data_IF_276247406008
#
_entry.id   IF_276247406008
#
_cell.length_a   1.000
_cell.length_b   1.000
_cell.length_c   1.000
_cell.angle_alpha   90.00
_cell.angle_beta   90.00
_cell.angle_gamma   90.00
#
_symmetry.space_group_name_H-M   'P 1'
#
loop_
_entity.id
_entity.type
_entity.pdbx_description
1 polymer ?
#
# COMPACT_ATOMS: atom_id res chain seq x y z
N UNK A 1 47.78 30.25 -8.97
CA UNK A 1 49.25 31.22 -8.75
C UNK A 1 50.23 29.73 -9.37
N UNK A 2 50.47 29.45 -10.27
CA UNK A 2 51.37 28.30 -10.34
C UNK A 2 50.54 26.73 -10.53
N UNK A 3 51.28 25.91 -11.36
CA UNK A 3 51.93 25.79 -12.72
C UNK A 3 51.69 24.24 -13.28
N UNK A 4 51.78 24.37 -14.42
CA UNK A 4 52.46 23.14 -15.66
C UNK A 4 52.55 21.49 -15.42
N UNK A 5 52.83 20.97 -16.22
CA UNK A 5 53.07 20.64 -17.69
C UNK A 5 52.07 19.06 -18.16
N UNK A 6 51.70 18.84 -19.38
CA UNK A 6 51.80 18.64 -20.58
C UNK A 6 52.82 17.99 -21.37
N UNK A 7 51.92 16.43 -21.79
CA UNK A 7 51.95 16.37 -23.36
C UNK A 7 52.79 15.19 -23.72
N UNK A 8 51.60 14.09 -24.55
CA UNK A 8 52.14 13.41 -25.97
C UNK A 8 53.02 12.08 -25.97
N UNK A 9 52.51 10.69 -26.36
CA UNK A 9 52.78 10.03 -27.44
C UNK A 9 53.94 9.52 -27.97
N UNK A 10 53.63 7.83 -28.13
CA UNK A 10 53.86 7.25 -29.20
C UNK A 10 54.45 5.87 -29.14
N UNK A 11 53.69 4.79 -29.90
CA UNK A 11 53.28 4.52 -31.13
C UNK A 11 52.48 2.83 -31.50
N UNK A 12 51.64 3.11 -32.33
CA UNK A 12 51.08 2.18 -33.54
C UNK A 12 50.97 0.48 -33.06
N UNK A 13 50.36 -0.45 -33.38
CA UNK A 13 49.45 -0.72 -34.75
C UNK A 13 49.20 -2.00 -34.47
N UNK A 14 48.03 -2.58 -34.81
CA UNK A 14 46.90 -2.43 -35.94
C UNK A 14 45.80 -3.50 -35.84
N UNK A 15 44.90 -3.62 -36.40
CA UNK A 15 44.26 -3.49 -37.97
C UNK A 15 42.57 -3.52 -37.95
N UNK A 16 42.11 -4.16 -39.02
CA UNK A 16 40.27 -4.20 -39.14
C UNK A 16 40.30 -5.51 -39.70
N UNK A 17 38.64 -6.31 -40.41
CA UNK A 17 38.15 -5.10 -40.12
C UNK A 17 35.99 -5.41 -40.09
N UNK A 18 35.27 -4.42 -40.62
CA UNK A 18 33.40 -4.41 -40.47
C UNK A 18 33.35 -4.88 -40.89
N UNK A 19 31.40 -5.08 -41.03
CA UNK A 19 30.75 -3.86 -41.57
C UNK A 19 29.39 -4.33 -40.73
N UNK A 20 28.11 -4.02 -39.90
CA UNK A 20 27.98 -1.98 -40.59
C UNK A 20 26.65 -2.08 -39.54
N UNK A 21 26.45 -0.80 -39.86
CA UNK A 21 25.05 0.02 -38.74
C UNK A 21 23.42 -0.47 -39.83
N UNK A 22 22.62 -1.01 -38.88
CA UNK A 22 20.74 -0.39 -39.62
C UNK A 22 19.76 -0.49 -38.21
N UNK A 23 19.22 0.78 -38.31
CA UNK A 23 17.91 0.95 -37.04
C UNK A 23 16.40 1.14 -37.84
N UNK A 24 15.60 0.51 -37.60
CA UNK A 24 14.75 0.38 -35.98
C UNK A 24 13.44 -0.06 -36.20
N UNK A 25 12.82 0.02 -35.09
CA UNK A 25 11.37 -0.46 -35.02
C UNK A 25 10.88 -1.90 -35.44
N UNK A 26 9.43 -2.23 -34.93
CA UNK A 26 8.56 -1.66 -34.44
C UNK A 26 7.63 -2.24 -33.34
N UNK A 27 6.45 -2.06 -32.81
CA UNK A 27 6.03 -2.49 -31.66
C UNK A 27 4.70 -3.74 -31.76
N UNK A 28 4.54 -4.41 -30.73
CA UNK A 28 3.34 -5.14 -30.25
C UNK A 28 2.29 -5.40 -31.18
N UNK A 29 2.18 -6.74 -31.25
CA UNK A 29 0.25 -7.29 -30.98
C UNK A 29 0.16 -8.77 -30.68
N UNK A 30 -0.83 -8.98 -29.60
CA UNK A 30 -1.56 -10.05 -29.17
C UNK A 30 -2.22 -11.26 -30.33
N UNK A 31 -2.23 -12.19 -30.29
CA UNK A 31 -3.27 -13.24 -30.35
C UNK A 31 -3.58 -14.64 -29.57
N UNK A 32 -4.07 -15.13 -29.70
CA UNK A 32 -4.85 -16.21 -29.21
C UNK A 32 -4.81 -17.41 -29.76
N UNK A 33 -4.14 -18.63 -29.50
CA UNK A 33 -4.84 -20.49 -29.54
C UNK A 33 -4.65 -21.23 -28.74
N UNK A 34 -5.82 -21.56 -28.58
CA UNK A 34 -6.34 -22.89 -28.24
C UNK A 34 -7.90 -23.16 -27.55
N UNK A 35 -8.93 -23.75 -28.15
CA UNK A 35 -8.94 -24.93 -29.47
C UNK A 35 -10.22 -24.23 -29.72
N UNK A 36 -11.10 -24.95 -31.24
CA UNK A 36 -10.07 -25.68 -32.13
C UNK A 36 -11.47 -26.63 -33.53
N UNK A 37 -10.78 -27.38 -33.82
CA UNK A 37 -11.91 -27.71 -34.97
C UNK A 37 -11.82 -27.19 -36.15
N UNK A 38 -11.61 -27.45 -37.68
CA UNK A 38 -11.89 -26.87 -38.75
C UNK A 38 -13.31 -27.31 -39.48
N UNK A 39 -13.86 -25.64 -40.31
CA UNK A 39 -14.24 -26.41 -41.26
C UNK A 39 -13.82 -25.23 -42.45
N UNK A 40 -13.55 -25.83 -43.71
CA UNK A 40 -13.50 -24.99 -44.92
C UNK A 40 -14.56 -24.54 -45.78
N UNK A 41 -15.05 -24.08 -46.84
CA UNK A 41 -15.18 -24.42 -48.12
C UNK A 41 -16.15 -22.96 -48.50
N UNK A 42 -15.57 -22.79 -49.97
CA UNK A 42 -15.73 -21.53 -50.66
C UNK A 42 -16.90 -21.10 -51.07
N UNK A 43 -17.13 -20.66 -52.29
CA UNK A 43 -18.50 -19.59 -52.96
C UNK A 43 -19.22 -20.50 -53.16
N UNK A 44 -20.74 -20.10 -53.46
CA UNK A 44 -22.10 -19.67 -54.57
C UNK A 44 -22.43 -20.90 -55.13
N UNK A 45 -23.33 -20.38 -55.88
CA UNK A 45 -24.83 -20.17 -55.68
C UNK A 45 -26.02 -21.10 -56.07
N UNK A 46 -27.15 -20.08 -56.39
CA UNK A 46 -28.20 -20.42 -56.74
C UNK A 46 -29.26 -21.23 -55.58
N UNK A 47 -30.45 -21.89 -56.02
CA UNK A 47 -31.52 -22.84 -55.95
C UNK A 47 -33.35 -22.55 -55.39
N UNK A 48 -33.67 -22.81 -55.85
CA UNK A 48 -35.39 -22.48 -55.30
C UNK A 48 -36.20 -23.85 -54.61
N UNK A 49 -36.66 -23.75 -53.63
CA UNK A 49 -38.40 -23.48 -53.35
C UNK A 49 -38.03 -25.36 -52.67
N UNK A 50 -39.12 -25.14 -51.19
CA UNK A 50 -39.80 -25.90 -50.75
C UNK A 50 -39.63 -26.61 -49.98
N UNK A 51 -38.82 -26.76 -48.42
CA UNK A 51 -39.57 -26.68 -47.17
C UNK A 51 -40.58 -28.49 -47.04
N UNK A 52 -39.79 -28.61 -45.72
CA UNK A 52 -41.13 -29.21 -44.75
C UNK A 52 -40.18 -29.37 -43.15
N UNK A 53 -41.40 -28.00 -42.46
CA UNK A 53 -41.85 -28.47 -41.18
C UNK A 53 -40.41 -29.69 -39.98
N UNK A 54 -40.48 -28.91 -38.83
CA UNK A 54 -41.27 -28.11 -37.70
C UNK A 54 -40.23 -27.25 -37.07
N UNK A 55 -40.61 -26.17 -36.53
CA UNK A 55 -41.52 -25.72 -35.20
C UNK A 55 -40.55 -25.83 -33.94
N UNK A 56 -40.41 -24.57 -33.36
CA UNK A 56 -41.54 -23.33 -33.00
C UNK A 56 -40.54 -21.97 -32.74
N UNK A 57 -40.42 -21.39 -33.64
CA UNK A 57 -40.46 -19.32 -33.40
C UNK A 57 -40.02 -18.84 -32.13
N UNK A 58 -38.53 -17.92 -32.17
CA UNK A 58 -38.33 -16.87 -32.03
C UNK A 58 -39.58 -15.79 -31.45
N UNK A 59 -39.47 -14.77 -30.46
CA UNK A 59 -38.96 -13.20 -30.43
C UNK A 59 -38.23 -12.85 -29.90
N UNK A 60 -37.98 -11.37 -30.96
CA UNK A 60 -37.07 -10.55 -30.53
C UNK A 60 -37.93 -9.37 -30.07
N UNK A 61 -36.93 -8.14 -29.08
CA UNK A 61 -37.76 -6.70 -28.90
C UNK A 61 -38.25 -6.17 -29.46
N UNK A 62 -39.62 -5.38 -29.03
CA UNK A 62 -39.85 -3.82 -29.42
C UNK A 62 -39.72 -3.05 -27.97
N UNK A 63 -39.48 -1.70 -28.56
CA UNK A 63 -39.24 -0.70 -27.19
C UNK A 63 -40.68 -0.23 -27.12
N UNK A 64 -40.96 0.68 -26.07
CA UNK A 64 -41.86 1.66 -25.55
C UNK A 64 -41.39 2.08 -24.58
N UNK A 65 -41.25 3.93 -24.47
CA UNK A 65 -41.33 4.72 -23.84
C UNK A 65 -42.25 5.06 -22.67
N UNK A 66 -41.57 5.82 -21.20
CA UNK A 66 -42.85 5.99 -20.81
C UNK A 66 -42.45 7.67 -20.27
N UNK A 67 -43.36 8.77 -20.01
CA UNK A 67 -43.57 10.04 -19.65
C UNK A 67 -43.67 10.12 -18.75
N UNK A 68 -43.54 11.65 -17.82
CA UNK A 68 -43.98 12.02 -16.90
C UNK A 68 -45.02 12.12 -16.52
N UNK A 69 -45.69 12.68 -15.36
CA UNK A 69 -45.65 13.29 -14.19
C UNK A 69 -46.56 13.25 -12.68
N UNK A 70 -46.33 14.12 -11.98
CA UNK A 70 -46.89 14.11 -10.75
C UNK A 70 -46.32 13.91 -9.07
N UNK A 71 -44.93 14.89 -8.80
CA UNK A 71 -45.58 15.59 -7.75
C UNK A 71 -45.40 14.73 -6.24
N UNK A 72 -45.02 15.23 -5.04
CA UNK A 72 -44.93 15.87 -3.90
C UNK A 72 -45.77 15.03 -2.87
N UNK A 73 -44.48 15.19 -1.66
CA UNK A 73 -44.60 15.23 -0.22
C UNK A 73 -44.73 13.63 0.07
N UNK A 74 -43.96 13.11 1.32
CA UNK A 74 -43.11 14.06 2.42
C UNK A 74 -43.60 13.70 3.90
N UNK A 75 -42.62 13.02 4.81
CA UNK A 75 -42.27 13.03 6.01
C UNK A 75 -43.56 12.19 6.35
N UNK A 76 -43.58 10.82 7.73
CA UNK A 76 -42.16 10.88 8.63
C UNK A 76 -42.09 9.68 9.31
N UNK A 77 -41.37 10.11 10.67
CA UNK A 77 -40.44 8.86 11.41
C UNK A 77 -41.83 7.70 12.14
N UNK A 78 -40.66 6.88 12.87
CA UNK A 78 -42.13 6.12 13.23
C UNK A 78 -41.73 6.03 14.79
N UNK A 79 -43.32 5.31 15.30
CA UNK A 79 -42.88 5.62 17.18
C UNK A 79 -43.42 3.66 17.25
N UNK A 80 -42.77 3.47 18.51
CA UNK A 80 -43.13 2.26 19.26
C UNK A 80 -44.29 1.51 19.70
N UNK A 81 -44.90 0.23 19.13
CA UNK A 81 -46.11 -0.45 19.95
C UNK A 81 -45.48 -2.05 20.46
N UNK A 82 -45.84 -2.21 21.88
CA UNK A 82 -46.02 -3.47 22.00
C UNK A 82 -46.87 -4.39 22.19
N UNK A 83 -46.99 -5.29 21.41
CA UNK A 83 -48.46 -5.99 21.77
C UNK A 83 -48.39 -7.35 22.64
N UNK A 84 -49.20 -7.59 23.73
CA UNK A 84 -49.37 -8.34 24.26
C UNK A 84 -49.50 -9.97 23.66
N UNK A 85 -49.09 -11.74 24.20
CA UNK A 85 -49.73 -12.46 23.35
C UNK A 85 -50.48 -13.28 25.08
N UNK A 86 -51.70 -12.87 24.34
CA UNK A 86 -52.98 -14.04 25.21
C UNK A 86 -52.91 -15.49 25.19
N UNK A 87 -52.69 -16.08 26.90
CA UNK A 87 -51.99 -17.64 26.40
C UNK A 87 -53.64 -18.12 26.17
N UNK A 88 -53.52 -19.39 25.22
CA UNK A 88 -54.27 -20.27 25.42
C UNK A 88 -54.00 -21.90 26.11
N UNK A 89 -53.29 -22.27 26.83
CA UNK A 89 -53.27 -23.57 27.43
C UNK A 89 -54.39 -24.48 27.41
N UNK A 90 -54.15 -25.87 26.72
CA UNK A 90 -54.52 -26.71 26.32
C UNK A 90 -53.64 -28.26 26.49
N UNK A 91 -53.95 -29.24 27.20
CA UNK A 91 -52.43 -30.25 27.42
C UNK A 91 -52.60 -31.09 26.63
N UNK A 92 -51.20 -31.35 26.36
CA UNK A 92 -50.96 -32.29 25.25
C UNK A 92 -51.17 -33.51 26.09
N UNK A 93 -51.40 -34.88 24.95
CA UNK A 93 -51.66 -36.08 25.60
C UNK A 93 -50.23 -36.63 24.75
N UNK A 94 -49.58 -38.02 25.58
CA UNK A 94 -48.45 -38.93 25.73
C UNK A 94 -48.68 -40.46 24.80
N UNK A 95 -48.44 -40.12 23.69
CA UNK A 95 -48.02 -41.19 22.56
C UNK A 95 -47.71 -40.39 21.63
N UNK A 96 -47.07 -41.70 20.54
CA UNK A 96 -46.48 -41.50 19.38
C UNK A 96 -45.12 -40.40 19.22
N UNK A 97 -43.99 -41.57 19.50
CA UNK A 97 -42.76 -40.61 18.89
C UNK A 97 -42.04 -41.74 17.80
N UNK A 98 -41.40 -41.03 17.01
CA UNK A 98 -40.76 -41.66 15.78
C UNK A 98 -41.67 -41.80 14.67
N UNK A 99 -41.63 -41.09 13.19
CA UNK A 99 -40.74 -40.92 12.47
C UNK A 99 -40.45 -39.55 12.31
N UNK A 100 -39.51 -38.51 12.81
CA UNK A 100 -39.20 -37.41 12.33
C UNK A 100 -37.67 -36.90 12.22
N UNK A 101 -36.64 -37.69 12.99
CA UNK A 101 -35.34 -37.72 12.85
C UNK A 101 -34.31 -37.47 11.74
N UNK A 102 -34.95 -37.84 10.85
CA UNK A 102 -34.13 -38.03 9.23
C UNK A 102 -34.29 -36.77 8.41
N UNK A 103 -35.24 -36.03 8.43
CA UNK A 103 -35.56 -34.77 7.84
C UNK A 103 -34.54 -33.62 8.34
N UNK A 104 -34.54 -33.56 9.47
CA UNK A 104 -33.14 -32.18 9.57
C UNK A 104 -31.89 -32.78 9.66
N UNK A 105 -31.52 -34.15 9.49
CA UNK A 105 -30.18 -34.43 8.76
C UNK A 105 -29.33 -34.26 7.44
N UNK A 106 -30.42 -33.57 6.73
CA UNK A 106 -30.06 -32.59 5.38
C UNK A 106 -30.30 -31.13 5.19
N UNK A 107 -30.33 -30.55 6.40
CA UNK A 107 -31.00 -29.11 6.96
C UNK A 107 -29.37 -28.54 6.85
N UNK A 108 -28.65 -29.01 7.90
CA UNK A 108 -26.99 -28.80 8.41
C UNK A 108 -25.91 -28.59 7.66
N UNK A 109 -25.84 -29.62 6.82
CA UNK A 109 -25.01 -29.58 5.69
C UNK A 109 -25.08 -28.05 4.47
N UNK A 110 -25.26 -27.41 4.85
CA UNK A 110 -25.84 -26.28 3.83
C UNK A 110 -24.96 -24.95 4.37
N UNK A 111 -24.70 -24.65 5.38
CA UNK A 111 -23.58 -23.73 5.90
C UNK A 111 -22.49 -23.54 5.32
N UNK A 112 -21.93 -23.71 3.96
CA UNK A 112 -20.76 -23.50 3.19
C UNK A 112 -20.23 -22.13 3.78
N UNK A 113 -19.08 -22.15 4.61
CA UNK A 113 -19.12 -20.68 5.09
C UNK A 113 -18.24 -19.87 3.78
N UNK A 114 -19.05 -18.95 3.64
CA UNK A 114 -18.92 -17.71 2.72
C UNK A 114 -17.75 -17.00 3.38
N UNK A 115 -16.32 -17.50 3.44
CA UNK A 115 -14.97 -17.01 3.53
C UNK A 115 -15.39 -15.61 2.29
N UNK A 116 -15.52 -14.93 2.81
CA UNK A 116 -15.27 -13.27 2.37
C UNK A 116 -13.52 -13.25 3.10
N UNK A 117 -12.91 -13.28 1.45
CA UNK A 117 -11.49 -13.28 1.95
C UNK A 117 -10.76 -12.03 2.28
N UNK A 118 -11.48 -11.65 3.51
CA UNK A 118 -11.02 -10.64 4.13
C UNK A 118 -9.45 -10.81 4.78
N UNK A 119 -8.58 -10.13 3.42
CA UNK A 119 -7.16 -9.58 3.97
C UNK A 119 -6.45 -9.63 5.48
N UNK A 120 -5.88 -10.11 6.19
CA UNK A 120 -5.82 -9.98 7.55
C UNK A 120 -5.21 -8.23 7.92
N UNK A 121 -6.20 -7.84 8.94
CA UNK A 121 -5.97 -6.55 9.43
C UNK A 121 -6.05 -6.77 10.60
N UNK A 122 -4.40 -6.99 11.27
CA UNK A 122 -4.14 -6.93 12.65
C UNK A 122 -3.41 -5.81 13.34
N UNK A 123 -3.61 -5.32 14.55
CA UNK A 123 -3.44 -3.91 14.90
C UNK A 123 -3.35 -4.67 16.72
N UNK A 124 -1.89 -4.30 17.13
CA UNK A 124 -1.52 -5.00 18.16
C UNK A 124 -1.28 -3.52 19.16
N UNK A 125 -1.24 -3.52 20.17
CA UNK A 125 -1.32 -2.39 21.06
C UNK A 125 -0.44 -3.36 22.19
N UNK A 126 0.98 -3.01 22.10
CA UNK A 126 2.36 -3.26 23.09
C UNK A 126 2.40 -2.65 24.56
N UNK A 127 2.17 -3.71 25.61
CA UNK A 127 1.53 -3.17 26.87
C UNK A 127 0.35 -3.27 26.94
N UNK A 128 -0.71 -3.13 26.09
CA UNK A 128 -1.77 -3.17 27.22
C UNK A 128 -2.12 -5.04 27.63
N UNK A 129 -3.00 -4.60 28.60
CA UNK A 129 -3.31 -6.18 29.58
C UNK A 129 -3.85 -7.56 29.08
N UNK A 130 -3.01 -8.27 29.50
CA UNK A 130 -3.06 -9.63 29.08
C UNK A 130 -4.58 -9.69 28.83
N UNK A 131 -4.90 -10.50 28.06
CA UNK A 131 -6.27 -10.96 27.04
C UNK A 131 -7.37 -9.70 27.08
N UNK A 132 -6.98 -8.38 26.96
CA UNK A 132 -8.11 -6.88 26.62
C UNK A 132 -7.63 -7.03 25.09
N UNK A 133 -8.64 -6.28 24.88
CA UNK A 133 -8.72 -6.11 23.39
C UNK A 133 -9.82 -4.28 23.44
N UNK A 134 -9.74 -3.52 22.43
CA UNK A 134 -10.85 -2.64 22.11
C UNK A 134 -10.83 -2.27 20.80
N UNK A 135 -11.37 -1.27 20.47
CA UNK A 135 -11.85 -0.65 19.15
C UNK A 135 -12.00 1.02 19.37
N UNK A 136 -10.85 1.57 18.63
CA UNK A 136 -11.13 2.85 18.61
C UNK A 136 -11.75 3.81 17.95
N UNK A 137 -11.55 5.22 18.05
CA UNK A 137 -12.34 5.87 17.28
C UNK A 137 -12.42 6.41 15.69
N UNK A 138 -11.39 5.06 14.86
CA UNK A 138 -11.40 4.88 13.45
C UNK A 138 -11.94 3.51 13.30
N UNK A 139 -12.27 3.11 13.97
CA UNK A 139 -13.31 1.58 14.05
C UNK A 139 -12.03 0.23 13.66
N UNK A 140 -10.74 0.94 13.89
CA UNK A 140 -10.11 -0.47 14.06
C UNK A 140 -10.05 -0.74 15.36
N UNK A 141 -10.22 -2.70 15.46
CA UNK A 141 -10.02 -2.98 16.38
C UNK A 141 -7.97 -3.40 17.00
N UNK A 142 -7.69 -3.46 18.21
CA UNK A 142 -7.12 -3.36 18.59
C UNK A 142 -6.98 -4.49 19.57
N UNK A 143 -5.63 -5.74 19.76
CA UNK A 143 -5.43 -6.71 21.00
C UNK A 143 -4.35 -6.42 21.81
N UNK A 144 -4.37 -7.06 22.62
CA UNK A 144 -2.92 -6.85 24.29
C UNK A 144 -1.88 -8.49 23.20
N UNK A 145 -0.51 -7.71 23.05
CA UNK A 145 0.44 -8.04 22.29
C UNK A 145 1.07 -9.51 23.46
N UNK A 146 0.08 -9.70 24.62
CA UNK A 146 0.47 -11.55 25.02
C UNK A 146 0.62 -12.16 24.37
N UNK A 147 -0.35 -11.97 23.40
CA UNK A 147 -0.41 -13.41 22.58
C UNK A 147 0.73 -13.79 21.17
N UNK A 148 1.78 -12.93 21.56
CA UNK A 148 3.00 -12.96 20.35
C UNK A 148 4.25 -13.03 20.83
N UNK A 149 3.74 -12.11 22.12
CA UNK A 149 5.42 -12.22 23.31
C UNK A 149 5.04 -13.13 24.37
N UNK A 150 6.28 -13.57 25.27
CA UNK A 150 6.55 -13.90 26.80
C UNK A 150 7.16 -12.88 27.34
N UNK A 151 8.25 -12.15 26.74
CA UNK A 151 9.16 -11.45 27.20
C UNK A 151 8.80 -9.94 27.67
N UNK A 152 9.83 -8.92 28.52
CA UNK A 152 9.34 -7.41 28.47
C UNK A 152 8.43 -7.28 29.48
N UNK A 153 8.51 -5.50 29.70
CA UNK A 153 7.36 -5.29 30.39
C UNK A 153 6.35 -3.90 30.62
N UNK A 154 5.26 -4.54 30.61
CA UNK A 154 4.45 -3.39 30.14
C UNK A 154 4.29 -1.95 30.98
N UNK A 155 4.42 -0.94 30.57
CA UNK A 155 4.27 0.54 30.94
C UNK A 155 3.43 1.73 30.34
N UNK A 156 2.92 2.27 30.99
CA UNK A 156 2.41 3.42 30.69
C UNK A 156 2.62 4.70 30.78
N UNK A 157 2.42 5.50 29.65
CA UNK A 157 3.05 6.70 29.25
C UNK A 157 1.76 7.48 30.52
N UNK A 158 2.62 8.87 31.02
CA UNK A 158 2.12 10.17 32.06
C UNK A 158 1.11 10.70 31.20
N UNK A 159 0.03 11.18 31.51
CA UNK A 159 -0.75 12.09 30.81
C UNK A 159 -0.22 13.33 30.50
N UNK A 160 1.00 13.96 30.81
CA UNK A 160 1.95 14.95 30.84
C UNK A 160 2.94 15.07 29.62
N UNK A 161 2.79 13.60 28.68
CA UNK A 161 3.21 13.85 27.52
C UNK A 161 2.08 12.99 26.45
N UNK A 162 0.83 13.12 26.66
CA UNK A 162 -0.14 12.63 25.85
C UNK A 162 -1.16 13.67 25.67
N UNK A 163 -0.71 15.19 25.48
CA UNK A 163 -1.52 16.24 25.24
C UNK A 163 -2.01 15.87 23.92
N UNK A 164 -1.28 15.86 22.81
CA UNK A 164 -1.60 15.68 21.34
C UNK A 164 -1.28 14.42 20.72
N UNK A 165 -1.20 12.87 22.11
CA UNK A 165 -1.26 11.81 21.45
C UNK A 165 -3.02 11.12 21.54
N UNK A 166 -3.42 11.32 20.10
CA UNK A 166 -4.92 11.04 20.18
C UNK A 166 -5.11 9.48 20.47
N UNK A 167 -4.29 9.02 19.95
CA UNK A 167 -4.38 7.63 19.62
C UNK A 167 -3.96 6.52 20.67
N UNK A 168 -5.14 5.39 21.06
CA UNK A 168 -4.58 4.56 22.18
C UNK A 168 -3.59 3.65 22.40
N UNK A 169 -2.85 3.03 21.29
CA UNK A 169 -1.65 2.20 21.42
C UNK A 169 -0.91 2.84 21.52
N UNK A 170 -0.68 4.46 22.07
CA UNK A 170 0.34 4.88 22.29
C UNK A 170 0.45 5.37 23.89
N UNK A 171 -0.93 5.32 24.68
CA UNK A 171 -0.64 5.32 25.60
C UNK A 171 0.02 3.95 26.84
N UNK A 172 0.57 3.05 26.14
CA UNK A 172 1.39 1.95 26.50
C UNK A 172 2.63 1.35 25.70
N UNK A 173 3.45 1.14 26.51
CA UNK A 173 4.51 0.23 25.81
C UNK A 173 4.75 -1.30 26.00
N UNK A 174 5.32 -1.80 25.49
CA UNK A 174 6.55 -2.75 26.32
C UNK A 174 7.37 -2.69 26.04
N UNK A 175 8.54 -2.52 27.30
CA UNK A 175 9.90 -2.33 27.47
C UNK A 175 10.83 -3.69 27.78
N UNK A 176 11.44 -3.84 27.44
CA UNK A 176 12.63 -5.26 27.30
C UNK A 176 14.18 -4.68 28.22
N UNK A 177 14.16 -4.91 29.28
CA UNK A 177 15.28 -4.12 29.85
C UNK A 177 16.20 -5.14 30.12
N UNK A 178 15.71 -6.51 29.66
CA UNK A 178 16.83 -7.82 29.58
C UNK A 178 16.42 -8.59 28.73
N UNK A 179 17.33 -9.06 28.09
CA UNK A 179 18.01 -10.33 26.68
C UNK A 179 18.51 -8.97 25.96
N UNK A 180 19.13 -9.49 24.95
CA UNK A 180 20.08 -9.21 23.48
C UNK A 180 18.66 -8.96 22.41
N UNK A 181 17.92 -9.87 22.07
CA UNK A 181 16.92 -9.93 21.37
C UNK A 181 16.03 -10.27 21.86
N UNK A 182 14.53 -9.39 21.92
CA UNK A 182 13.59 -10.03 22.10
C UNK A 182 12.66 -9.93 20.64
N UNK A 183 11.73 -10.90 20.74
CA UNK A 183 11.09 -11.15 19.29
C UNK A 183 9.77 -11.34 19.41
N UNK A 184 8.83 -10.55 18.40
CA UNK A 184 7.24 -11.44 18.55
C UNK A 184 7.64 -11.92 17.56
N UNK A 185 6.53 -13.21 18.06
CA UNK A 185 6.30 -13.82 16.56
C UNK A 185 4.60 -13.90 16.31
N UNK A 186 4.76 -13.44 14.91
CA UNK A 186 3.23 -13.71 14.16
C UNK A 186 2.94 -14.61 13.25
N UNK A 187 2.06 -15.42 13.31
CA UNK A 187 2.09 -16.85 12.63
C UNK A 187 0.49 -17.21 12.60
N UNK A 188 -0.03 -18.49 11.86
CA UNK A 188 -1.31 -18.67 11.63
C UNK A 188 -2.24 -18.11 12.71
N UNK A 189 -3.45 -17.70 12.59
CA UNK A 189 -4.27 -17.43 11.38
C UNK A 189 -3.59 -15.91 10.45
N UNK A 190 -3.49 -15.32 11.26
CA UNK A 190 -2.80 -13.72 10.65
C UNK A 190 -1.73 -13.79 9.55
N UNK A 191 -0.56 -14.76 9.48
CA UNK A 191 0.48 -14.92 9.12
C UNK A 191 0.12 -15.98 7.81
N UNK A 192 -0.01 -15.87 6.56
CA UNK A 192 -0.16 -17.26 6.05
C UNK A 192 1.05 -17.33 4.96
N UNK A 193 1.75 -18.27 4.66
CA UNK A 193 3.02 -18.62 4.08
C UNK A 193 2.63 -17.94 2.13
N UNK A 194 3.88 -17.18 2.15
CA UNK A 194 3.99 -16.84 0.86
C UNK A 194 3.20 -15.63 0.25
N UNK A 195 1.89 -15.55 1.18
CA UNK A 195 1.91 -13.88 1.16
C UNK A 195 2.37 -12.99 1.13
N UNK A 196 1.89 -11.56 0.65
CA UNK A 196 2.39 -10.49 0.58
C UNK A 196 1.53 -9.50 2.24
N UNK A 197 2.67 -8.58 2.53
CA UNK A 197 2.33 -8.10 3.62
C UNK A 197 2.60 -6.73 4.28
N UNK A 198 2.08 -5.74 4.63
CA UNK A 198 2.38 -4.43 4.84
C UNK A 198 2.45 -4.42 6.40
N UNK A 199 3.42 -4.07 7.29
CA UNK A 199 3.87 -4.39 8.66
C UNK A 199 4.47 -3.30 9.26
N UNK A 200 3.85 -2.14 9.96
CA UNK A 200 4.52 -0.89 10.51
C UNK A 200 4.92 -0.88 11.92
N UNK A 201 5.69 -0.44 12.50
CA UNK A 201 5.91 -0.62 14.47
C UNK A 201 6.13 0.80 14.48
N UNK A 202 5.76 1.17 15.98
CA UNK A 202 5.26 2.27 16.79
C UNK A 202 5.91 2.99 17.85
N UNK A 203 6.54 3.47 17.59
CA UNK A 203 7.43 3.91 19.04
C UNK A 203 8.00 5.04 19.76
N UNK A 204 6.91 5.31 20.66
CA UNK A 204 6.30 6.33 21.51
C UNK A 204 6.86 6.55 23.17
N UNK A 205 8.16 7.14 23.19
CA UNK A 205 8.83 7.38 24.65
C UNK A 205 8.21 7.36 26.06
N UNK A 206 7.56 9.03 25.76
CA UNK A 206 6.92 9.54 27.43
C UNK A 206 7.57 9.85 28.30
N UNK A 207 8.86 9.54 27.76
CA UNK A 207 9.59 9.31 29.48
C UNK A 207 9.30 8.02 30.09
N UNK A 208 8.98 6.80 29.99
CA UNK A 208 8.41 6.03 30.49
C UNK A 208 9.27 5.52 32.13
N UNK A 209 10.58 5.47 31.54
CA UNK A 209 11.48 5.64 33.04
C UNK A 209 12.09 6.52 33.43
N UNK A 210 12.21 7.80 33.51
CA UNK A 210 12.23 8.93 33.97
C UNK A 210 13.52 9.17 33.20
N UNK A 211 14.24 8.64 32.51
CA UNK A 211 15.49 8.74 31.97
C UNK A 211 15.26 9.69 30.59
N UNK A 212 14.71 10.93 30.92
CA UNK A 212 14.65 12.03 29.77
C UNK A 212 15.89 12.38 29.47
N UNK A 213 16.61 12.60 29.91
CA UNK A 213 18.28 12.71 29.40
C UNK A 213 19.14 11.96 28.79
N UNK A 214 18.72 10.81 27.95
CA UNK A 214 19.55 9.45 27.78
C UNK A 214 18.56 9.29 26.37
N UNK A 215 19.46 9.42 25.17
CA UNK A 215 18.96 8.83 23.53
C UNK A 215 18.52 7.55 23.82
N UNK A 216 17.57 7.06 23.84
CA UNK A 216 17.34 5.53 23.66
C UNK A 216 17.38 4.67 22.30
N UNK A 217 18.84 4.37 21.73
CA UNK A 217 18.28 3.66 20.27
C UNK A 217 18.78 2.04 20.48
N UNK A 218 18.31 1.37 19.66
CA UNK A 218 18.10 -0.31 19.41
C UNK A 218 17.75 -0.26 17.79
N UNK A 219 17.97 -1.80 17.80
CA UNK A 219 17.60 -1.75 16.31
C UNK A 219 16.48 -2.51 15.60
N UNK A 220 15.83 -2.53 15.04
CA UNK A 220 14.69 -2.92 14.71
C UNK A 220 14.97 -4.08 13.51
N UNK A 221 15.07 -5.60 13.70
CA UNK A 221 14.83 -6.63 12.96
C UNK A 221 13.43 -7.18 12.05
N UNK A 222 13.71 -7.61 10.75
CA UNK A 222 12.58 -8.29 10.63
C UNK A 222 13.14 -9.98 10.18
N UNK A 223 12.77 -10.85 11.03
CA UNK A 223 13.37 -12.35 11.13
C UNK A 223 14.89 -12.66 11.77
N UNK A 224 15.80 -12.19 10.68
CA UNK A 224 17.27 -12.20 10.97
C UNK A 224 18.09 -10.65 9.92
N UNK A 225 17.00 -10.00 9.07
CA UNK A 225 17.13 -8.98 8.24
C UNK A 225 17.25 -7.39 9.23
N UNK A 226 18.24 -6.95 9.33
CA UNK A 226 18.16 -5.66 9.41
C UNK A 226 17.07 -4.67 9.16
N UNK A 227 15.84 -4.21 10.03
CA UNK A 227 14.60 -3.51 9.26
C UNK A 227 15.22 -2.15 9.17
N UNK A 228 15.71 -1.25 10.34
CA UNK A 228 15.97 -0.38 10.82
C UNK A 228 16.31 -0.21 12.14
N UNK A 229 17.23 1.14 12.78
CA UNK A 229 17.42 1.12 14.26
C UNK A 229 16.25 2.46 14.14
N UNK A 230 15.92 2.56 15.22
CA UNK A 230 15.49 3.62 16.26
C UNK A 230 15.98 4.01 17.00
N UNK A 231 16.25 5.63 17.26
CA UNK A 231 16.78 6.46 17.88
C UNK A 231 15.91 7.40 18.57
N UNK A 232 15.89 7.57 19.55
CA UNK A 232 14.97 8.40 20.44
C UNK A 232 15.42 10.08 20.89
N UNK A 233 15.08 10.73 20.03
CA UNK A 233 15.70 12.67 20.32
C UNK A 233 15.27 13.42 21.08
N UNK A 234 13.97 12.91 21.56
CA UNK A 234 13.08 13.43 22.26
C UNK A 234 11.69 12.72 23.00
N UNK A 235 10.89 12.75 24.07
CA UNK A 235 10.24 12.15 24.72
C UNK A 235 8.99 12.14 24.40
N UNK A 236 8.88 13.60 23.29
CA UNK A 236 7.53 13.97 22.89
C UNK A 236 7.12 13.73 21.57
N UNK A 237 8.23 13.06 20.65
CA UNK A 237 8.27 12.73 19.22
C UNK A 237 7.71 11.31 19.27
N UNK A 238 7.09 10.97 18.10
CA UNK A 238 6.28 9.73 17.77
C UNK A 238 7.40 9.07 16.99
N UNK A 239 8.15 8.20 16.74
CA UNK A 239 8.70 7.32 15.86
C UNK A 239 8.00 6.33 15.16
N UNK A 240 8.11 5.90 14.46
CA UNK A 240 7.66 4.86 13.20
C UNK A 240 8.57 4.13 11.84
N UNK A 241 8.41 3.25 12.03
CA UNK A 241 9.15 2.37 10.70
C UNK A 241 7.79 1.54 10.19
N UNK A 242 8.00 1.05 8.57
CA UNK A 242 7.37 0.53 7.68
C UNK A 242 7.60 -0.45 7.07
N UNK A 243 7.23 -1.71 6.42
CA UNK A 243 7.84 -2.40 5.34
C UNK A 243 6.93 -2.92 4.92
N UNK A 244 6.98 -3.75 3.52
CA UNK A 244 6.38 -4.22 2.45
C UNK A 244 7.21 -5.55 2.46
N UNK A 245 6.55 -6.49 2.87
CA UNK A 245 7.57 -8.29 3.02
C UNK A 245 6.83 -9.08 2.42
N UNK A 246 7.53 -10.56 2.41
CA UNK A 246 6.23 -11.63 1.74
C UNK A 246 7.10 -12.99 2.59
N UNK A 247 5.98 -13.13 3.75
CA UNK A 247 5.61 -13.92 4.98
C UNK A 247 6.21 -15.77 4.41
N UNK A 248 7.25 -15.83 3.67
CA UNK A 248 8.22 -17.30 2.68
C UNK A 248 8.04 -18.10 4.07
N UNK A 249 8.16 -18.00 5.52
CA UNK A 249 8.00 -19.14 6.74
C UNK A 249 6.91 -19.04 6.81
N UNK A 250 5.89 -18.92 6.56
CA UNK A 250 4.24 -18.75 7.28
C UNK A 250 4.23 -18.46 8.73
N UNK A 251 5.22 -17.48 8.86
CA UNK A 251 5.20 -16.30 10.12
C UNK A 251 6.10 -15.37 9.97
N UNK A 252 5.92 -14.36 10.60
CA UNK A 252 6.43 -13.02 10.87
C UNK A 252 7.29 -12.60 11.97
N UNK A 253 8.68 -12.42 12.08
CA UNK A 253 9.09 -12.33 13.24
C UNK A 253 10.02 -11.08 13.62
N UNK A 254 9.28 -9.75 14.34
CA UNK A 254 9.40 -8.91 14.87
C UNK A 254 10.67 -8.60 16.18
N UNK A 255 11.76 -8.10 15.69
CA UNK A 255 12.65 -8.88 16.50
C UNK A 255 13.26 -7.10 17.60
N UNK A 256 13.71 -6.64 18.61
CA UNK A 256 14.00 -5.84 19.00
C UNK A 256 15.41 -6.04 19.41
N UNK A 257 16.61 -5.45 19.25
CA UNK A 257 18.13 -5.67 19.47
C UNK A 257 18.96 -4.55 20.06
N UNK A 258 18.74 -4.91 21.33
CA UNK A 258 19.72 -3.74 22.43
C UNK A 258 20.81 -3.63 21.65
N UNK A 259 21.51 -3.15 21.35
CA UNK A 259 22.95 -2.10 21.50
C UNK A 259 23.67 -1.66 22.34
N UNK A 260 23.33 -1.79 23.59
CA UNK A 260 24.12 -1.19 24.84
C UNK A 260 23.37 0.52 24.97
N UNK A 261 22.68 1.19 23.80
CA UNK A 261 22.76 2.69 23.95
C UNK A 261 20.67 2.69 24.69
N UNK A 262 20.49 1.66 24.93
CA UNK A 262 18.72 2.24 25.82
C UNK A 262 18.38 1.03 26.42
N UNK A 263 17.17 1.10 26.89
CA UNK A 263 16.17 -0.36 26.79
C UNK A 263 15.19 -0.08 25.52
N UNK A 264 15.14 -1.22 24.79
CA UNK A 264 14.53 -1.60 23.31
C UNK A 264 12.72 -1.37 24.16
N UNK A 265 12.13 -0.66 23.27
CA UNK A 265 10.43 -0.63 23.54
C UNK A 265 9.49 -0.75 22.01
N UNK A 266 8.23 -0.89 22.32
CA UNK A 266 7.45 -0.94 21.34
C UNK A 266 6.08 -0.41 21.94
N UNK A 267 5.49 0.60 21.14
CA UNK A 267 4.03 0.95 21.31
C UNK A 267 2.92 0.39 20.88
N UNK A 268 2.93 0.00 19.54
CA UNK A 268 2.37 -1.31 18.74
C UNK A 268 2.76 -1.64 17.27
N UNK A 269 2.25 -2.65 17.32
CA UNK A 269 2.34 -2.88 15.40
C UNK A 269 1.30 -3.06 14.89
N UNK A 270 1.61 -2.58 13.70
CA UNK A 270 0.16 -2.86 12.42
C UNK A 270 0.83 -3.89 11.27
N UNK A 271 -0.44 -4.92 10.88
CA UNK A 271 -0.16 -5.83 10.29
C UNK A 271 -1.49 -5.59 8.94
N UNK A 272 -1.05 -5.61 7.72
CA UNK A 272 -1.91 -5.35 6.66
C UNK A 272 -1.32 -6.40 5.64
N UNK A 273 -2.96 -7.18 5.00
CA UNK A 273 -2.40 -8.26 4.24
C UNK A 273 -2.87 -8.06 3.06
N UNK A 274 -1.72 -7.44 1.80
CA UNK A 274 -1.46 -6.96 1.20
C UNK A 274 -1.88 -8.25 -0.54
N UNK A 275 -2.82 -7.90 -1.16
CA UNK A 275 -2.68 -8.46 -2.42
C UNK A 275 -1.71 -8.65 -3.34
N UNK A 276 -1.03 -9.77 -3.68
CA UNK A 276 0.33 -10.20 -3.82
C UNK A 276 0.71 -9.35 -5.89
N UNK A 277 -0.22 -8.55 -6.19
CA UNK A 277 -0.14 -7.87 -7.73
C UNK A 277 0.31 -6.28 -6.82
N UNK A 278 0.01 -5.84 -5.50
CA UNK A 278 0.49 -4.78 -4.84
C UNK A 278 2.43 -4.70 -5.07
N UNK A 279 2.51 -3.38 -5.29
CA UNK A 279 4.07 -3.16 -5.12
C UNK A 279 4.80 -4.63 -5.58
N UNK A 280 5.38 -4.44 -6.74
CA UNK A 280 5.48 -5.79 -7.79
C UNK A 280 7.13 -5.83 -7.66
N UNK A 281 7.78 -4.93 -7.08
CA UNK A 281 9.03 -5.07 -6.71
C UNK A 281 9.61 -5.49 -5.11
N UNK A 282 8.14 -5.36 -4.11
CA UNK A 282 8.54 -6.46 -3.47
C UNK A 282 8.16 -8.09 -3.26
N UNK A 283 9.69 -8.73 -3.32
CA UNK A 283 8.84 -10.37 -3.19
C UNK A 283 9.98 -11.03 -2.29
N UNK A 284 9.92 -12.35 -2.42
CA UNK A 284 10.54 -13.55 -1.62
C UNK A 284 12.12 -13.33 -1.14
N UNK A 285 12.93 -12.88 -2.20
CA UNK A 285 14.03 -12.48 -2.16
C UNK A 285 14.36 -10.27 -1.24
N UNK A 286 13.09 -9.83 -1.48
CA UNK A 286 13.79 -8.49 -1.25
C UNK A 286 12.25 -7.71 -0.49
N UNK A 287 12.61 -7.42 0.86
CA UNK A 287 11.30 -6.86 1.39
C UNK A 287 11.96 -4.99 1.04
N UNK A 288 10.70 -4.46 1.16
CA UNK A 288 10.67 -2.80 1.39
C UNK A 288 10.80 -2.20 1.99
N UNK A 289 11.82 -1.49 2.39
CA UNK A 289 11.37 -0.46 3.98
C UNK A 289 11.30 0.69 3.29
N UNK A 290 10.20 1.69 4.10
CA UNK A 290 9.79 2.63 3.76
C UNK A 290 10.09 3.86 4.32
N UNK A 291 10.94 4.91 3.24
CA UNK A 291 12.14 5.52 3.40
C UNK A 291 11.24 7.48 3.81
N UNK A 292 10.25 7.36 2.52
CA UNK A 292 9.34 8.56 2.49
C UNK A 292 7.99 8.46 1.98
N UNK A 293 7.09 8.64 2.42
CA UNK A 293 5.55 8.90 1.51
C UNK A 293 4.78 10.42 1.89
N UNK A 294 4.94 10.94 1.00
CA UNK A 294 4.47 12.39 0.57
C UNK A 294 3.25 12.31 0.07
N UNK A 295 1.89 12.58 0.46
CA UNK A 295 0.80 13.47 -0.30
C UNK A 295 1.33 14.93 -0.66
N UNK A 296 1.01 15.47 -1.89
CA UNK A 296 1.48 16.63 -2.35
C UNK A 296 0.21 17.75 -2.83
N UNK A 297 0.06 18.60 -2.23
CA UNK A 297 -0.99 19.42 -2.46
C UNK A 297 -2.34 19.94 -1.84
N UNK A 298 -1.48 19.06 -0.11
CA UNK A 298 -2.55 19.26 0.54
C UNK A 298 -2.58 19.96 1.90
N UNK A 299 -3.39 21.23 1.94
CA UNK A 299 -3.67 22.30 2.82
C UNK A 299 -3.96 20.78 3.99
N UNK A 300 -3.17 21.17 5.78
CA UNK A 300 -4.06 20.41 6.85
C UNK A 300 -5.14 20.44 6.87
N UNK A 301 -5.71 19.16 6.77
CA UNK A 301 -6.22 18.08 8.39
C UNK A 301 -6.90 17.10 7.97
N UNK A 302 -6.79 15.90 8.36
CA UNK A 302 -7.41 14.84 9.00
C UNK A 302 -7.81 14.01 7.47
N UNK A 303 -7.40 13.69 6.44
CA UNK A 303 -7.39 12.72 5.22
C UNK A 303 -6.97 11.71 5.09
N UNK A 304 -6.01 11.41 6.63
CA UNK A 304 -5.03 10.32 6.43
C UNK A 304 -4.94 9.09 6.97
N UNK A 305 -5.84 8.47 7.33
CA UNK A 305 -6.26 7.04 7.91
C UNK A 305 -6.96 6.27 7.31
N UNK A 306 -7.43 4.95 8.07
CA UNK A 306 -8.49 4.02 7.75
C UNK A 306 -10.13 5.20 7.90
N UNK A 307 -10.86 4.96 8.07
CA UNK A 307 -11.49 4.71 6.51
C UNK A 307 -11.36 4.31 4.93
N UNK A 308 -10.82 5.69 4.95
CA UNK A 308 -10.39 6.40 3.50
C UNK A 308 -9.12 6.39 2.81
N UNK A 309 -8.17 5.44 3.63
CA UNK A 309 -7.26 4.33 3.07
C UNK A 309 -7.70 3.43 3.48
N UNK A 310 -7.92 2.02 2.63
CA UNK A 310 -8.38 0.87 2.98
C UNK A 310 -7.20 -0.44 3.18
N UNK A 311 -6.03 0.15 2.57
CA UNK A 311 -4.49 -0.23 3.51
C UNK A 311 -3.84 0.20 4.62
N UNK A 312 -4.48 1.32 5.20
CA UNK A 312 -4.10 2.12 6.45
C UNK A 312 -2.95 2.58 5.99
N UNK A 313 -1.76 3.37 4.84
CA UNK A 313 -0.97 3.82 4.43
C UNK A 313 -1.14 5.27 5.67
N UNK A 314 -0.09 5.43 6.31
CA UNK A 314 0.79 7.02 6.82
C UNK A 314 1.44 7.92 5.44
N UNK A 315 0.48 8.62 4.98
CA UNK A 315 1.30 9.77 4.38
C UNK A 315 1.56 10.73 4.88
N UNK A 316 3.02 11.31 4.86
CA UNK A 316 3.15 12.76 5.71
C UNK A 316 3.08 13.64 4.94
N UNK A 317 2.78 14.89 5.50
CA UNK A 317 2.79 16.22 4.60
C UNK A 317 3.92 16.41 4.01
N UNK A 318 4.16 17.25 3.22
CA UNK A 318 5.26 18.16 2.50
C UNK A 318 4.63 19.57 2.45
N UNK A 319 6.00 20.56 2.68
CA UNK A 319 5.63 22.18 3.01
C UNK A 319 5.58 22.45 1.60
N UNK A 320 4.96 22.53 0.96
CA UNK A 320 5.16 22.68 -1.05
C UNK A 320 5.77 24.06 -1.15
N UNK A 321 5.36 25.76 -0.05
CA UNK A 321 5.72 26.48 -0.09
C UNK A 321 7.14 26.97 0.00
N UNK A 322 8.51 26.14 0.70
CA UNK A 322 9.61 25.62 0.96
C UNK A 322 10.22 25.50 -0.72
N UNK A 323 9.65 24.87 -1.25
CA UNK A 323 9.66 24.25 -2.79
C UNK A 323 9.65 24.73 -3.57
N UNK A 324 8.60 26.37 -3.74
CA UNK A 324 8.31 27.32 -4.78
C UNK A 324 7.09 26.27 -5.37
N UNK A 325 6.70 25.77 -5.10
CA UNK A 325 5.64 25.00 -5.74
C UNK A 325 3.91 25.76 -5.62
N UNK A 326 2.84 25.42 -6.50
CA UNK A 326 1.62 25.93 -6.10
C UNK A 326 1.01 24.23 -5.61
N UNK A 327 0.24 24.85 -4.87
CA UNK A 327 -0.71 23.26 -4.59
C UNK A 327 -1.69 23.38 -5.86
N UNK A 328 -2.86 22.52 -6.13
CA UNK A 328 -3.58 22.27 -6.80
C UNK A 328 -4.67 21.04 -6.54
N UNK A 329 -6.37 21.11 -6.36
CA UNK A 329 -6.65 20.23 -5.68
C UNK A 329 -8.08 20.29 -7.06
N UNK A 330 -8.87 18.92 -7.02
CA UNK A 330 -10.03 18.80 -6.91
C UNK A 330 -11.08 17.99 -6.32
N UNK A 331 -12.27 18.07 -6.63
CA UNK A 331 -13.26 17.75 -5.58
C UNK A 331 -13.61 16.53 -6.27
N UNK A 332 -13.29 16.34 -7.55
CA UNK A 332 -13.97 15.05 -8.74
C UNK A 332 -13.14 13.64 -8.29
N UNK A 333 -13.81 12.10 -7.91
CA UNK A 333 -13.34 11.20 -7.65
C UNK A 333 -11.97 11.28 -8.72
N UNK A 334 -10.58 10.89 -8.42
CA UNK A 334 -10.20 10.38 -9.32
C UNK A 334 -9.79 8.61 -9.15
N UNK A 335 -9.60 8.02 -10.18
CA UNK A 335 -10.07 6.46 -10.30
C UNK A 335 -8.28 5.79 -10.66
N UNK A 336 -8.67 5.02 -10.17
CA UNK A 336 -7.22 3.75 -10.19
C UNK A 336 -7.83 3.30 -11.23
N UNK A 337 -6.65 2.59 -12.49
CA UNK A 337 -6.45 2.26 -13.44
C UNK A 337 -6.84 0.38 -12.82
N UNK A 338 -7.12 -0.70 -14.40
CA UNK A 338 -8.15 -1.76 -13.61
C UNK A 338 -6.29 -3.04 -13.47
N UNK A 339 -5.26 -2.14 -13.63
CA UNK A 339 -3.69 -3.11 -12.89
C UNK A 339 -3.11 -2.00 -12.23
N UNK A 340 -3.62 -1.30 -11.65
CA UNK A 340 -2.49 -0.52 -10.37
C UNK A 340 -2.44 -1.26 -9.78
N UNK A 341 -0.97 -1.14 -9.72
CA UNK A 341 -0.11 -1.74 -8.47
C UNK A 341 0.03 -1.36 -7.10
N UNK A 342 -0.27 -0.12 -6.82
CA UNK A 342 -0.75 0.20 -5.42
C UNK A 342 -1.63 0.91 -4.54
N UNK A 343 -2.92 1.02 -5.69
CA UNK A 343 -4.03 1.29 -5.05
C UNK A 343 -4.29 2.86 -3.91
N UNK A 344 -3.40 3.86 -4.43
CA UNK A 344 -3.76 5.19 -3.63
C UNK A 344 -4.93 5.39 -3.45
N UNK A 345 -5.39 5.86 -2.95
CA UNK A 345 -6.66 6.58 -2.05
C UNK A 345 -6.80 7.72 -3.20
N UNK A 346 -8.30 8.06 -3.76
CA UNK A 346 -8.60 9.06 -4.64
C UNK A 346 -8.53 10.28 -4.01
N UNK A 347 -8.57 10.23 -2.71
CA UNK A 347 -8.23 11.62 -1.94
C UNK A 347 -6.64 12.09 -1.91
N UNK A 348 -6.01 11.21 -1.89
CA UNK A 348 -4.45 11.99 -2.03
C UNK A 348 -4.04 11.73 -3.38
N UNK A 349 -4.78 11.42 -4.46
CA UNK A 349 -4.91 11.34 -6.41
C UNK A 349 -5.53 13.30 -6.17
N UNK A 350 -6.38 13.41 -5.38
CA UNK A 350 -7.15 14.89 -5.82
C UNK A 350 -6.56 15.76 -5.16
N UNK A 351 -5.70 16.12 -4.66
CA UNK A 351 -4.41 17.20 -4.26
C UNK A 351 -3.09 16.96 -5.04
N UNK A 352 -2.44 17.62 -5.84
CA UNK A 352 -1.06 17.61 -6.52
C UNK A 352 -0.41 18.72 -6.31
N UNK A 353 1.12 19.09 -6.84
CA UNK A 353 1.94 19.98 -6.78
C UNK A 353 2.11 20.66 -8.82
N UNK A 354 1.98 22.14 -8.32
CA UNK A 354 2.59 22.41 -9.62
C UNK A 354 3.92 23.27 -9.62
N UNK A 355 5.04 23.17 -10.09
CA UNK A 355 6.31 24.55 -9.95
C UNK A 355 5.46 25.94 -10.50
N UNK A 356 5.97 26.79 -9.41
CA UNK A 356 5.14 28.15 -9.38
C UNK A 356 5.70 29.11 -10.30
N UNK A 357 6.75 28.80 -10.82
CA UNK A 357 7.56 29.97 -11.45
C UNK A 357 8.89 28.80 -12.46
N UNK A 358 8.57 27.72 -12.49
CA UNK A 358 9.92 27.01 -12.77
C UNK A 358 8.90 25.73 -14.29
N UNK A 359 9.58 25.51 -15.20
CA UNK A 359 9.21 24.05 -16.02
C UNK A 359 9.39 22.59 -15.61
N UNK A 360 10.05 22.66 -14.25
CA UNK A 360 10.12 21.71 -13.49
C UNK A 360 9.68 21.15 -12.38
N UNK A 361 9.78 20.28 -11.96
CA UNK A 361 9.40 19.58 -10.47
C UNK A 361 10.48 18.56 -9.95
N UNK A 362 11.44 19.14 -8.80
CA UNK A 362 12.16 18.39 -8.45
C UNK A 362 12.65 17.83 -7.26
N UNK A 363 12.55 16.47 -7.25
CA UNK A 363 12.46 15.68 -6.03
C UNK A 363 14.21 15.37 -5.82
N UNK A 364 14.78 16.20 -4.20
CA UNK A 364 16.01 14.97 -4.19
C UNK A 364 16.36 14.49 -2.36
N UNK A 365 17.01 13.48 -2.34
CA UNK A 365 17.68 12.77 -1.32
C UNK A 365 18.88 12.42 -1.35
N UNK A 366 19.46 11.95 -0.03
CA UNK A 366 20.97 11.64 -0.03
C UNK A 366 21.02 9.88 0.46
N UNK A 367 22.01 9.08 0.52
CA UNK A 367 22.02 7.82 0.90
C UNK A 367 22.51 7.96 2.54
N UNK A 368 21.77 7.45 3.28
CA UNK A 368 22.14 6.97 4.59
C UNK A 368 22.92 6.39 5.06
N UNK A 369 24.14 6.86 5.25
CA UNK A 369 25.10 5.75 5.87
C UNK A 369 24.52 4.76 6.78
N UNK A 370 25.00 3.35 6.82
CA UNK A 370 24.31 1.74 7.35
C UNK A 370 23.37 1.42 7.05
N UNK A 371 22.88 2.13 6.02
CA UNK A 371 21.52 2.00 5.24
C UNK A 371 21.79 0.94 3.92
N UNK A 372 21.05 -0.35 3.47
CA UNK A 372 21.02 -0.37 1.99
C UNK A 372 21.19 0.53 1.29
N UNK A 373 20.72 1.64 0.96
CA UNK A 373 20.47 2.23 -0.21
C UNK A 373 19.78 2.00 -1.31
N UNK A 374 19.35 1.17 -1.55
CA UNK A 374 18.87 0.70 -2.52
C UNK A 374 17.45 1.09 -3.27
N UNK A 375 17.26 2.48 -4.41
CA UNK A 375 16.32 3.21 -4.19
C UNK A 375 15.02 2.84 -4.60
N UNK A 376 13.78 2.41 -4.36
CA UNK A 376 13.03 2.65 -5.36
C UNK A 376 11.46 3.80 -4.83
N UNK A 377 11.99 4.53 -6.25
CA UNK A 377 10.86 5.76 -6.02
C UNK A 377 9.27 5.42 -6.50
N UNK A 378 8.21 5.88 -6.06
CA UNK A 378 6.95 5.69 -7.18
C UNK A 378 6.67 7.17 -7.13
N UNK A 379 6.16 7.55 -8.32
CA UNK A 379 5.56 9.00 -8.78
C UNK A 379 4.19 8.43 -9.20
N UNK A 380 3.60 9.13 -8.37
CA UNK A 380 1.99 8.98 -8.17
C UNK A 380 0.80 10.19 -9.06
N UNK A 381 0.44 9.88 -9.96
CA UNK A 381 -0.18 11.01 -11.07
C UNK A 381 -0.92 10.89 -11.50
N UNK A 382 -1.67 11.88 -11.74
CA UNK A 382 -3.29 12.33 -12.42
C UNK A 382 -3.24 13.76 -12.94
N UNK A 383 -3.96 14.01 -14.20
CA UNK A 383 -4.58 15.16 -14.35
C UNK A 383 -5.73 15.37 -13.91
N UNK A 384 -5.93 16.80 -13.67
CA UNK A 384 -6.95 16.81 -12.35
C UNK A 384 -7.67 17.90 -13.11
N UNK A 385 -7.40 18.67 -13.86
CA UNK A 385 -8.04 19.88 -14.89
C UNK A 385 -8.68 19.28 -16.09
N UNK A 386 -9.68 19.22 -16.34
CA UNK A 386 -10.21 18.70 -17.86
C UNK A 386 -9.61 19.74 -18.56
N UNK A 387 -8.26 19.20 -19.48
CA UNK A 387 -7.92 19.89 -20.74
C UNK A 387 -8.64 19.68 -22.13
N UNK A 388 -9.74 18.80 -21.97
CA UNK A 388 -10.43 19.16 -23.26
C UNK A 388 -11.00 19.87 -23.95
N UNK A 389 -10.88 19.78 -25.18
CA UNK A 389 -11.30 21.11 -26.23
C UNK A 389 -10.46 22.20 -25.60
N UNK A 390 -9.46 22.41 -24.71
CA UNK A 390 -8.48 23.21 -24.80
C UNK A 390 -7.62 23.13 -25.96
N UNK A 391 -6.69 24.39 -25.90
CA UNK A 391 -5.64 24.00 -26.80
C UNK A 391 -4.23 24.19 -25.23
N UNK A 392 -4.35 23.31 -24.46
CA UNK A 392 -3.34 23.33 -23.44
C UNK A 392 -3.41 21.51 -23.19
N UNK A 393 -1.88 21.58 -23.11
CA UNK A 393 -1.60 20.15 -23.05
C UNK A 393 -0.33 19.97 -21.63
N UNK A 394 -0.17 19.35 -21.51
CA UNK A 394 0.86 18.84 -19.90
C UNK A 394 1.13 17.40 -20.81
N UNK A 395 2.71 17.74 -21.10
CA UNK A 395 3.61 16.65 -21.58
C UNK A 395 4.83 16.61 -20.48
N UNK A 396 5.43 16.05 -20.41
CA UNK A 396 6.98 15.90 -19.51
C UNK A 396 8.05 14.59 -19.65
N UNK A 397 9.22 15.08 -19.17
CA UNK A 397 9.85 13.80 -19.37
C UNK A 397 10.47 13.79 -18.11
N UNK A 398 10.49 12.13 -17.53
CA UNK A 398 11.21 12.42 -16.19
C UNK A 398 12.38 11.66 -16.25
N UNK A 399 13.55 12.20 -15.75
CA UNK A 399 14.85 11.89 -15.49
C UNK A 399 15.09 11.62 -13.83
N UNK A 400 15.93 10.34 -13.60
CA UNK A 400 17.09 10.33 -12.42
C UNK A 400 17.95 10.92 -12.93
N UNK A 401 18.63 12.18 -11.71
CA UNK A 401 20.50 12.34 -11.70
C UNK A 401 20.47 12.94 -13.25
N UNK A 402 19.56 13.38 -14.11
CA UNK A 402 19.32 13.60 -15.66
C UNK A 402 20.01 12.39 -16.70
N UNK A 403 19.46 11.57 -16.09
CA UNK A 403 19.23 10.59 -17.51
C UNK A 403 17.98 10.03 -17.34
N UNK A 404 17.40 10.34 -18.33
CA UNK A 404 15.69 9.84 -18.77
C UNK A 404 15.48 8.48 -18.15
N UNK A 405 14.18 8.55 -17.53
CA UNK A 405 13.90 7.50 -16.78
C UNK A 405 12.69 6.56 -17.03
N UNK A 406 12.92 5.34 -17.65
CA UNK A 406 12.43 4.59 -18.60
C UNK A 406 12.18 4.94 -20.09
N UNK A 407 11.88 6.28 -20.09
CA UNK A 407 12.61 6.49 -21.52
C UNK A 407 10.77 7.28 -22.35
N UNK A 408 10.12 6.82 -22.21
CA UNK A 408 8.32 7.99 -22.33
C UNK A 408 8.34 8.98 -21.83
N UNK A 409 7.47 9.28 -22.60
CA UNK A 409 6.86 10.89 -22.39
C UNK A 409 5.76 11.14 -21.10
N UNK A 410 5.72 11.31 -20.40
CA UNK A 410 4.50 11.31 -19.60
C UNK A 410 3.51 12.35 -20.07
N UNK A 411 2.35 11.81 -20.44
CA UNK A 411 0.75 12.25 -20.51
C UNK A 411 -0.40 12.12 -19.71
N UNK A 412 -0.50 12.60 -18.30
CA UNK A 412 -1.67 12.16 -17.12
C UNK A 412 -2.77 11.99 -17.69
N UNK A 413 -3.40 11.06 -17.90
CA UNK A 413 -4.99 10.58 -17.92
C UNK A 413 -5.81 11.76 -16.75
N UNK A 414 -6.91 12.21 -17.20
CA UNK A 414 -8.01 13.20 -16.59
C UNK A 414 -8.67 12.74 -15.51
N UNK A 415 -8.70 12.73 -14.36
CA UNK A 415 -9.18 12.00 -13.54
C UNK A 415 -8.78 10.71 -13.89
N UNK A 416 -7.64 10.04 -13.79
CA UNK A 416 -6.99 8.57 -13.66
C UNK A 416 -5.71 8.67 -12.95
N UNK A 417 -5.52 8.17 -11.95
CA UNK A 417 -4.97 7.38 -10.82
C UNK A 417 -3.47 6.65 -11.97
N UNK A 418 -2.31 6.91 -12.50
CA UNK A 418 -1.07 6.39 -13.15
C UNK A 418 0.20 5.89 -11.80
N UNK A 419 0.96 6.15 -12.31
CA UNK A 419 2.08 5.37 -11.68
C UNK A 419 3.23 4.98 -11.77
N UNK A 420 4.39 6.04 -12.31
CA UNK A 420 5.98 5.71 -12.75
C UNK A 420 6.78 5.22 -11.76
N UNK A 421 7.30 4.33 -11.96
CA UNK A 421 8.19 3.17 -11.16
C UNK A 421 9.39 2.45 -11.52
N UNK A 422 10.02 1.38 -11.42
CA UNK A 422 10.77 0.54 -11.63
C UNK A 422 10.70 -0.68 -10.82
N UNK A 423 11.20 -2.03 -11.22
CA UNK A 423 11.22 -3.12 -10.50
C UNK A 423 12.27 -3.51 -10.18
N UNK A 424 13.47 -2.97 -10.49
CA UNK A 424 14.92 -2.69 -9.72
C UNK A 424 14.85 -1.66 -9.22
N UNK A 425 15.96 -1.74 -8.17
CA UNK A 425 16.30 -0.37 -7.90
C UNK A 425 17.24 0.72 -8.92
N UNK A 426 17.25 2.24 -8.42
CA UNK A 426 18.03 3.03 -9.02
C UNK A 426 19.09 2.44 -9.20
N UNK A 427 19.67 3.33 -10.29
CA UNK A 427 21.67 2.68 -10.35
C UNK A 427 22.32 3.63 -8.72
N UNK A 428 23.31 3.45 -8.85
CA UNK A 428 23.70 3.80 -7.08
C UNK A 428 24.51 5.16 -7.72
N UNK A 429 24.32 6.13 -7.00
CA UNK A 429 24.91 7.69 -7.19
C UNK A 429 25.03 8.27 -5.94
N UNK A 430 25.97 9.09 -5.61
CA UNK A 430 26.56 9.75 -4.41
C UNK A 430 24.72 10.66 -3.42
N UNK A 431 24.64 11.57 -4.53
CA UNK A 431 23.49 12.04 -4.28
C UNK A 431 22.23 11.87 -4.91
N UNK A 432 20.83 11.66 -4.78
CA UNK A 432 19.34 11.13 -5.95
C UNK A 432 19.20 13.10 -5.93
N UNK A 433 18.36 12.80 -7.57
CA UNK A 433 17.49 13.64 -7.89
C UNK A 433 16.68 13.28 -9.23
N UNK A 434 15.41 13.21 -8.66
CA UNK A 434 14.19 13.08 -10.00
C UNK A 434 13.52 14.41 -10.05
N UNK A 435 14.15 14.87 -11.62
CA UNK A 435 13.30 15.87 -12.30
C UNK A 435 12.17 15.10 -12.88
N UNK A 436 10.93 16.18 -13.01
CA UNK A 436 10.10 16.43 -14.28
C UNK A 436 10.07 17.17 -14.72
N UNK A 437 10.23 17.58 -16.32
CA UNK A 437 10.47 18.30 -17.27
C UNK A 437 9.72 18.59 -17.80
N UNK A 438 8.66 20.05 -18.10
CA UNK A 438 7.96 20.15 -19.47
C UNK A 438 8.42 19.86 -20.74
N UNK A 439 8.11 19.31 -21.86
CA UNK A 439 8.55 19.67 -23.16
C UNK A 439 8.29 20.98 -23.58
N UNK A 440 9.06 21.16 -24.72
CA UNK A 440 8.98 22.38 -25.56
C UNK A 440 7.39 23.10 -25.84
N UNK A 441 6.95 21.74 -26.43
CA UNK A 441 5.85 21.68 -26.84
C UNK A 441 4.43 21.93 -26.09
N UNK A 442 4.63 21.32 -24.70
CA UNK A 442 3.75 21.72 -23.28
C UNK A 442 3.49 22.99 -22.97
N UNK A 443 2.01 23.31 -22.91
CA UNK A 443 1.55 24.62 -22.46
C UNK A 443 1.76 24.77 -20.72
N UNK A 444 1.63 23.67 -20.45
CA UNK A 444 1.53 24.00 -18.34
C UNK A 444 2.77 23.16 -18.04
N UNK A 445 3.06 23.26 -17.38
CA UNK A 445 4.26 22.22 -16.50
C UNK A 445 4.24 21.12 -15.88
N UNK A 446 4.58 20.18 -15.38
CA UNK A 446 4.51 18.84 -14.62
C UNK A 446 3.65 19.01 -13.18
N UNK A 447 3.08 17.99 -13.21
CA UNK A 447 1.84 17.76 -12.21
C UNK A 447 2.34 16.21 -11.58
N UNK A 448 2.51 16.43 -9.97
CA UNK A 448 2.86 15.42 -9.63
C UNK A 448 1.34 15.22 -8.40
N UNK A 449 1.12 14.47 -7.87
CA UNK A 449 -0.33 14.38 -6.85
C UNK A 449 0.70 13.32 -5.36
N UNK A 450 1.52 12.50 -5.55
CA UNK A 450 2.14 12.21 -4.30
C UNK A 450 3.72 11.38 -5.27
N UNK A 451 4.52 10.99 -3.63
CA UNK A 451 5.60 10.12 -4.07
C UNK A 451 5.78 9.18 -2.78
N UNK A 452 6.20 8.15 -3.16
CA UNK A 452 6.86 7.20 -2.13
C UNK A 452 8.21 6.78 -2.72
N UNK A 453 9.09 6.49 -1.61
CA UNK A 453 10.34 6.08 -1.56
C UNK A 453 10.86 5.19 -0.88
N UNK A 454 11.18 3.92 -1.20
CA UNK A 454 11.48 2.90 -0.64
C UNK A 454 13.30 2.63 -0.52
N UNK A 455 14.04 2.06 0.37
CA UNK A 455 15.07 1.05 0.50
C UNK A 455 14.67 -0.56 -0.08
N UNK A 456 15.55 -0.83 0.89
CA UNK A 456 15.38 -2.66 0.74
C UNK A 456 15.96 -2.86 2.33
N UNK A 457 15.82 -3.80 3.09
CA UNK A 457 16.57 -4.23 4.05
C UNK A 457 17.46 -4.59 3.97
N UNK A 458 18.52 -4.71 5.07
CA UNK A 458 20.17 -5.03 5.11
C UNK A 458 19.78 -6.67 5.69
N UNK A 459 20.60 -7.16 4.76
CA UNK A 459 21.08 -8.47 5.62
C UNK A 459 21.93 -8.65 6.01
N UNK A 460 21.43 -8.15 7.64
CA UNK A 460 22.89 -8.22 9.01
C UNK A 460 23.88 -10.19 9.01
N UNK A 461 24.69 -10.38 8.98
CA UNK A 461 25.52 -11.24 9.12
C UNK A 461 25.11 -11.72 10.77
N UNK A 462 24.17 -11.31 11.81
CA UNK A 462 23.75 -11.69 13.09
C UNK A 462 23.41 -12.90 13.19
N UNK A 463 23.74 -13.47 14.00
CA UNK A 463 23.68 -15.31 14.02
C UNK A 463 22.07 -15.11 14.60
N UNK A 464 21.71 -16.69 14.52
CA UNK A 464 20.64 -17.04 15.04
C UNK A 464 20.92 -17.24 16.54
N UNK A 465 20.62 -16.96 17.35
CA UNK A 465 20.93 -17.69 18.56
C UNK A 465 19.90 -18.98 18.09
N UNK A 466 20.56 -20.26 17.59
CA UNK A 466 19.61 -21.70 17.79
C UNK A 466 20.40 -22.56 19.29
N UNK A 467 19.68 -21.86 19.79
CA UNK A 467 20.46 -21.69 21.34
C UNK A 467 19.49 -21.94 22.38
N UNK A 468 18.33 -22.27 22.41
CA UNK A 468 17.22 -23.24 23.37
C UNK A 468 16.58 -24.46 22.62
N UNK A 469 17.20 -25.33 23.06
CA UNK A 469 16.39 -26.71 22.89
C UNK A 469 15.60 -27.18 23.87
N UNK A 470 14.97 -28.07 23.68
CA UNK A 470 14.22 -29.40 24.43
C UNK A 470 13.38 -30.05 23.62
#
# INVERSE_FOLDING_TARGET
MCAYVRRDRKRSRMLTPRPDLDLVLEQICILQSAAGQRAQLESQPTGRARAWRASVRDKRCILFEIGNDIKDKVFNSPPLCSAMAIAYRKKMDSRVWWPFLIIFAMASAGARAQSTDSLVFLSIDCGLEPGSSYVDPLNISYVSDSGFIDTGVNRNISDAYLSDVRSQKLRTLRAFPNGTRNCYTIGSPAVARGSKYLLRAWFFYGNYDGLSSQLQSFELHLGVNYWDRVNVTTAESLYWTETITVATAGYLSVCLVNIGTGTPFISGIDLRQLKDSLYPAANESRSLVLFNRWNLGEEFDYVRWYPYDPIDWVWDLWNSSEWNWNDVSTHSTVRNLPQDSFQVPSVVMQTAVTPMNSSSIVLAWDPIPGYANQFFPVLHISEIFDLSGTNQSRQFNIYVNGFQWLGDIMTPSYLYSDSVYSLGPLPSFPTYNISLEALSNSTLPPILNAFELYTTMSNTSVPSDAGDGM
#
